data_IF_883181539965
#
_entry.id   IF_883181539965
#
_cell.length_a   1.000
_cell.length_b   1.000
_cell.length_c   1.000
_cell.angle_alpha   90.00
_cell.angle_beta   90.00
_cell.angle_gamma   90.00
#
_symmetry.space_group_name_H-M   'P 1'
#
loop_
_entity.id
_entity.type
_entity.pdbx_description
1 polymer ?
#
# COMPACT_ATOMS: atom_id res chain seq x y z
N UNK A 1 22.53 14.14 2.40
CA UNK A 1 21.74 14.94 1.78
C UNK A 1 20.91 13.53 1.08
N UNK A 2 19.40 13.33 2.13
CA UNK A 2 18.79 12.36 1.42
C UNK A 2 18.67 12.18 0.06
N UNK A 3 18.89 11.17 -1.07
CA UNK A 3 18.32 11.08 -2.57
C UNK A 3 16.62 10.93 -2.73
N UNK A 4 15.92 11.20 -3.18
CA UNK A 4 14.77 10.53 -4.15
C UNK A 4 15.10 9.22 -4.47
N UNK A 5 14.26 7.90 -3.83
CA UNK A 5 14.35 7.01 -4.22
C UNK A 5 14.12 6.41 -5.57
N UNK A 6 13.01 7.00 -6.48
CA UNK A 6 13.07 6.89 -7.83
C UNK A 6 13.75 6.93 -8.71
N UNK A 7 14.68 7.67 -8.12
CA UNK A 7 15.74 8.03 -9.63
C UNK A 7 16.42 7.25 -9.98
N UNK A 8 17.12 6.03 -8.69
CA UNK A 8 17.77 5.24 -8.81
C UNK A 8 17.03 3.95 -9.33
N UNK A 9 17.79 2.63 -9.53
CA UNK A 9 17.52 1.72 -9.86
C UNK A 9 16.85 0.98 -8.64
N UNK A 10 15.51 0.37 -8.17
CA UNK A 10 14.40 0.25 -7.22
C UNK A 10 15.56 -0.57 -6.77
N UNK A 11 15.65 -0.86 -5.54
CA UNK A 11 15.82 -2.05 -4.79
C UNK A 11 14.92 -2.87 -4.23
N UNK A 12 15.05 -3.95 -4.47
CA UNK A 12 13.32 -4.89 -4.25
C UNK A 12 14.08 -5.60 -2.84
N UNK A 13 13.40 -5.65 -1.83
CA UNK A 13 13.49 -5.98 -0.44
C UNK A 13 12.80 -8.04 -1.06
N UNK A 14 12.91 -9.09 -0.35
CA UNK A 14 12.05 -10.19 -0.68
C UNK A 14 11.47 -9.97 -0.08
N UNK A 15 9.95 -10.93 0.22
CA UNK A 15 8.53 -10.81 0.70
C UNK A 15 9.23 -11.95 1.98
N UNK A 16 8.74 -11.50 3.06
CA UNK A 16 9.33 -12.50 3.75
C UNK A 16 7.81 -13.57 4.53
N UNK A 17 7.42 -14.32 3.02
CA UNK A 17 5.43 -14.34 3.36
C UNK A 17 5.59 -16.35 3.99
N UNK A 18 6.68 -16.73 4.36
CA UNK A 18 7.09 -18.03 4.68
C UNK A 18 6.72 -17.66 6.88
N UNK A 19 7.43 -16.34 7.23
CA UNK A 19 7.11 -15.92 8.65
C UNK A 19 5.87 -15.78 9.02
N UNK A 20 5.53 -16.47 10.60
CA UNK A 20 4.17 -16.81 10.91
C UNK A 20 3.87 -15.11 11.38
N UNK A 21 4.74 -14.09 11.26
CA UNK A 21 4.01 -12.71 11.27
C UNK A 21 3.92 -11.77 9.93
N UNK A 22 3.83 -12.41 8.80
CA UNK A 22 3.95 -12.08 7.69
C UNK A 22 1.84 -12.14 7.82
N UNK A 23 1.31 -13.15 8.12
CA UNK A 23 -0.15 -12.69 8.39
C UNK A 23 -0.72 -12.10 9.55
N UNK A 24 -0.15 -11.39 10.30
CA UNK A 24 -0.21 -10.72 11.25
C UNK A 24 -1.12 -9.09 10.72
N UNK A 25 -2.31 -9.20 10.79
CA UNK A 25 -3.30 -8.76 10.16
C UNK A 25 -2.98 -6.84 11.03
N UNK A 26 -3.05 -6.97 12.79
CA UNK A 26 -2.78 -5.66 13.26
C UNK A 26 -1.18 -5.08 12.69
N UNK A 27 -0.04 -5.81 12.43
CA UNK A 27 0.96 -5.31 12.17
C UNK A 27 0.85 -5.17 10.37
N UNK A 28 0.08 -5.67 9.88
CA UNK A 28 -0.48 -4.99 8.35
C UNK A 28 -0.47 -3.85 8.04
N UNK A 29 -2.13 -3.61 9.20
CA UNK A 29 -3.11 -2.24 9.37
C UNK A 29 -1.97 -0.92 9.84
N UNK A 30 -1.19 -1.14 10.79
CA UNK A 30 -0.13 -0.58 11.49
C UNK A 30 1.08 -0.04 10.04
N UNK A 31 1.06 -0.98 9.32
CA UNK A 31 2.24 -0.55 7.96
C UNK A 31 1.25 0.02 7.18
N UNK A 32 0.11 -0.20 6.80
CA UNK A 32 -0.94 0.46 5.40
C UNK A 32 -0.94 2.15 6.45
N UNK A 33 -1.00 2.11 7.88
CA UNK A 33 -1.27 3.39 8.58
C UNK A 33 -0.13 4.53 8.49
N UNK A 34 0.65 3.78 8.72
CA UNK A 34 2.41 4.49 8.45
C UNK A 34 2.59 5.15 7.15
N UNK A 35 2.42 4.29 5.41
CA UNK A 35 2.32 4.46 4.23
C UNK A 35 1.77 5.41 4.05
N UNK A 36 0.04 5.33 4.70
CA UNK A 36 -0.63 5.95 3.87
C UNK A 36 -0.80 7.88 4.86
N UNK A 37 -0.32 7.97 5.73
CA UNK A 37 0.10 9.29 5.87
C UNK A 37 1.20 9.78 5.21
N UNK A 38 2.26 9.04 5.06
CA UNK A 38 3.71 9.63 4.42
C UNK A 38 2.82 9.74 2.68
N UNK A 39 2.19 8.94 2.60
CA UNK A 39 1.65 9.25 0.80
C UNK A 39 0.56 10.25 1.01
N UNK A 40 -0.20 10.98 2.24
CA UNK A 40 -1.19 11.93 2.24
C UNK A 40 -0.10 13.30 2.36
N UNK A 41 0.91 13.03 2.71
CA UNK A 41 2.09 14.12 2.49
C UNK A 41 2.59 14.41 1.65
N UNK A 42 2.37 13.22 0.56
CA UNK A 42 3.03 13.86 -1.20
C UNK A 42 2.32 14.09 -2.38
N UNK A 43 1.17 12.95 -2.31
CA UNK A 43 0.11 12.68 -3.14
C UNK A 43 0.57 12.90 -4.75
N UNK A 44 2.01 12.21 -5.08
CA UNK A 44 2.23 11.97 -5.76
C UNK A 44 2.03 10.84 -7.24
N UNK A 45 1.43 10.05 -6.86
CA UNK A 45 0.88 8.69 -7.02
C UNK A 45 -0.46 9.08 -7.84
N UNK A 46 -1.22 10.12 -7.42
CA UNK A 46 -2.51 9.73 -7.76
C UNK A 46 -3.47 9.65 -8.92
N UNK A 47 -2.70 10.19 -9.90
CA UNK A 47 -2.22 9.80 -11.23
C UNK A 47 -2.41 8.29 -11.68
N UNK A 48 -1.72 7.33 -10.90
CA UNK A 48 -1.43 6.66 -11.24
C UNK A 48 -2.09 5.01 -11.14
N UNK A 49 -3.08 4.94 -10.54
CA UNK A 49 -3.64 4.10 -10.28
C UNK A 49 -5.14 4.16 -9.11
N UNK A 50 -5.79 3.73 -8.80
CA UNK A 50 -7.43 3.68 -8.36
C UNK A 50 -7.13 3.56 -6.81
N UNK A 51 -6.03 2.93 -6.13
CA UNK A 51 -5.97 3.10 -4.66
C UNK A 51 -5.68 4.72 -4.26
N UNK A 52 -4.99 5.28 -4.60
CA UNK A 52 -4.26 6.57 -4.32
C UNK A 52 -5.61 7.68 -3.92
N UNK A 53 -6.58 8.01 -5.10
CA UNK A 53 -7.78 8.57 -5.12
C UNK A 53 -8.62 8.07 -3.79
N UNK A 54 -9.07 6.59 -4.10
CA UNK A 54 -9.55 6.54 -3.05
C UNK A 54 -9.20 6.18 -1.54
N UNK A 55 -7.64 6.25 -1.19
CA UNK A 55 -7.13 7.38 -0.02
C UNK A 55 -7.40 8.24 0.44
N UNK A 56 -7.00 9.54 -0.68
CA UNK A 56 -7.29 10.69 -0.92
C UNK A 56 -8.38 10.96 -0.54
N UNK A 57 -9.13 10.27 -1.51
CA UNK A 57 -11.17 10.99 -0.63
C UNK A 57 -11.22 10.46 0.37
N UNK A 58 -11.27 9.12 0.62
CA UNK A 58 -11.38 9.16 2.26
C UNK A 58 -10.81 10.26 3.22
N UNK A 59 -9.63 10.71 3.22
CA UNK A 59 -8.90 11.18 4.23
C UNK A 59 -9.26 12.81 3.91
N UNK A 60 -9.97 13.43 2.58
CA UNK A 60 -10.24 14.80 2.24
C UNK A 60 -11.90 15.01 3.23
N UNK A 61 -12.03 13.84 2.56
CA UNK A 61 -13.79 13.42 3.34
C UNK A 61 -13.84 13.59 5.07
N UNK A 62 -12.81 12.95 5.55
CA UNK A 62 -12.62 13.12 7.20
C UNK A 62 -12.76 14.23 7.66
N UNK A 63 -13.38 14.09 8.96
CA UNK A 63 -13.61 15.52 9.98
C UNK A 63 -12.43 15.85 9.94
N UNK A 64 -11.07 15.58 10.20
CA UNK A 64 -9.80 16.16 10.45
C UNK A 64 -9.26 17.09 9.09
N UNK A 65 -9.51 16.34 7.61
CA UNK A 65 -8.96 16.22 6.54
C UNK A 65 -7.37 15.65 6.89
N UNK A 66 -7.35 14.83 7.74
CA UNK A 66 -5.76 14.39 8.03
C UNK A 66 -6.29 12.30 8.41
N UNK A 67 -5.09 11.75 7.87
CA UNK A 67 -5.37 9.89 8.23
C UNK A 67 -5.96 9.29 9.50
N UNK A 68 -6.26 10.14 10.54
CA UNK A 68 -6.19 9.91 11.65
C UNK A 68 -7.88 10.09 12.14
N UNK A 69 -9.08 10.62 10.84
CA UNK A 69 -10.14 10.54 11.06
C UNK A 69 -10.46 9.44 10.20
N UNK A 70 -9.68 8.79 9.41
CA UNK A 70 -9.92 7.57 8.59
C UNK A 70 -10.14 6.37 9.76
N UNK A 71 -11.26 5.54 9.37
CA UNK A 71 -11.53 4.21 10.28
C UNK A 71 -10.74 3.24 9.52
N UNK A 72 -9.68 2.59 10.12
CA UNK A 72 -9.29 1.48 9.61
C UNK A 72 -9.81 0.74 8.76
N UNK A 73 -10.70 0.16 8.96
CA UNK A 73 -11.52 -0.81 8.00
C UNK A 73 -11.94 -0.27 6.96
N UNK A 74 -11.83 1.01 6.47
CA UNK A 74 -11.76 1.92 5.48
C UNK A 74 -10.83 1.33 4.38
N UNK A 75 -9.18 1.45 5.22
CA UNK A 75 -7.93 0.96 4.50
C UNK A 75 -8.25 -0.44 3.51
N UNK A 76 -9.04 -1.41 3.53
CA UNK A 76 -9.10 -2.22 2.93
C UNK A 76 -10.13 -1.45 1.70
N UNK A 77 -11.06 -0.63 1.41
CA UNK A 77 -11.19 -0.10 0.17
C UNK A 77 -9.62 0.33 -0.65
N UNK A 78 -8.94 0.45 -0.10
CA UNK A 78 -7.55 1.14 -0.70
C UNK A 78 -6.66 0.25 -1.02
N UNK A 79 -6.65 -0.90 -0.51
CA UNK A 79 -6.29 -2.33 -0.69
C UNK A 79 -6.90 -2.76 -2.01
N UNK A 80 -8.59 -2.98 -2.21
CA UNK A 80 -9.31 -3.70 -3.42
C UNK A 80 -8.95 -3.44 -4.70
N UNK A 81 -8.56 -1.53 -4.77
CA UNK A 81 -8.05 -0.94 -5.85
C UNK A 81 -6.50 -1.02 -6.41
N UNK A 82 -5.35 -1.93 -5.41
CA UNK A 82 -4.42 -2.16 -5.57
C UNK A 82 -4.36 -3.13 -7.06
N UNK A 83 -3.44 -2.98 -8.00
CA UNK A 83 -3.53 -4.34 -9.09
C UNK A 83 -1.83 -4.70 -8.86
N UNK A 84 -1.50 -4.65 -7.79
CA UNK A 84 0.12 -5.03 -7.93
C UNK A 84 1.10 -4.98 -9.65
N UNK A 85 1.15 -3.83 -9.85
CA UNK A 85 1.78 -3.01 -10.90
C UNK A 85 2.97 -2.99 -10.72
N UNK A 86 3.56 -2.51 -9.35
CA UNK A 86 4.24 -2.14 -8.82
C UNK A 86 5.06 -0.07 -9.59
N UNK A 87 4.14 0.29 -10.69
CA UNK A 87 4.36 1.94 -11.16
C UNK A 87 4.40 2.78 -10.12
N UNK A 88 3.91 2.89 -8.92
CA UNK A 88 4.25 4.02 -7.93
C UNK A 88 5.15 3.98 -7.22
N UNK A 89 5.76 2.26 -6.77
CA UNK A 89 6.84 2.40 -6.27
C UNK A 89 8.01 2.79 -7.20
N UNK A 90 8.26 1.88 -8.37
CA UNK A 90 9.29 2.00 -9.71
C UNK A 90 9.31 3.60 -9.89
N UNK A 91 8.34 3.89 -9.99
CA UNK A 91 8.53 5.47 -10.85
C UNK A 91 8.17 6.81 -10.77
N UNK A 92 7.49 6.52 -9.57
CA UNK A 92 7.41 8.08 -8.55
C UNK A 92 7.28 8.14 -6.94
N UNK A 93 7.49 7.19 -6.53
CA UNK A 93 7.56 7.69 -4.81
C UNK A 93 9.11 7.70 -4.38
N UNK A 94 8.97 8.85 -3.58
CA UNK A 94 10.24 9.34 -3.90
C UNK A 94 10.98 8.52 -2.29
N UNK A 95 10.46 8.03 -1.47
CA UNK A 95 10.12 7.27 -0.31
C UNK A 95 11.22 5.97 -0.39
N UNK A 96 10.74 4.98 -1.17
CA UNK A 96 11.32 3.84 -1.73
C UNK A 96 13.10 3.94 -1.48
N UNK A 97 13.24 2.49 -0.78
CA UNK A 97 14.79 2.49 -1.13
C UNK A 97 15.98 3.05 -1.99
N UNK A 98 16.88 3.82 -1.76
CA UNK A 98 17.47 3.53 -0.19
C UNK A 98 16.85 4.88 0.94
N UNK A 99 15.71 5.51 0.77
CA UNK A 99 15.02 6.52 1.89
C UNK A 99 15.26 5.94 3.11
N UNK A 100 15.27 5.95 3.80
CA UNK A 100 15.31 5.36 5.70
C UNK A 100 13.81 5.22 5.93
N UNK A 101 12.61 5.86 5.31
CA UNK A 101 11.29 5.63 5.35
C UNK A 101 10.88 4.44 4.98
N UNK A 102 11.98 3.33 3.58
CA UNK A 102 11.71 1.69 2.79
C UNK A 102 9.93 2.10 2.86
N UNK A 103 9.08 2.83 1.80
CA UNK A 103 8.39 3.11 1.89
C UNK A 103 7.94 2.13 0.38
N UNK A 104 7.46 1.04 0.86
CA UNK A 104 6.70 -0.54 -0.40
C UNK A 104 5.58 -0.65 -0.59
N UNK A 105 4.73 0.65 -0.95
CA UNK A 105 3.16 0.28 -0.70
C UNK A 105 3.02 -1.28 -1.92
N UNK A 106 3.08 -1.30 -2.84
CA UNK A 106 2.91 -2.78 -3.72
C UNK A 106 2.98 -4.10 -2.42
N UNK A 107 4.24 -4.27 -2.30
CA UNK A 107 4.57 -5.33 -1.14
C UNK A 107 3.24 -5.30 0.42
N UNK A 108 3.42 -4.17 0.93
CA UNK A 108 2.36 -4.38 1.57
C UNK A 108 0.65 -4.43 0.81
N UNK A 109 0.19 -4.09 0.03
CA UNK A 109 -1.11 -4.18 -0.59
C UNK A 109 -1.06 -5.69 -0.75
N UNK A 110 0.19 -6.39 -1.24
CA UNK A 110 0.34 -7.79 -1.34
C UNK A 110 -0.34 -8.64 -0.10
N UNK A 111 0.75 -8.22 0.72
CA UNK A 111 0.11 -8.70 2.80
C UNK A 111 -0.86 -8.59 2.84
N UNK A 112 -1.37 -7.54 2.35
CA UNK A 112 -3.15 -7.41 3.21
C UNK A 112 -3.99 -7.78 1.79
N UNK A 113 -3.79 -8.31 1.02
CA UNK A 113 -4.71 -9.46 0.00
C UNK A 113 -4.43 -10.69 0.69
N UNK A 114 -3.26 -10.85 0.76
CA UNK A 114 -3.03 -12.17 1.52
C UNK A 114 -3.48 -12.31 2.35
N UNK A 115 -3.60 -12.09 3.38
CA UNK A 115 -4.53 -11.96 4.63
C UNK A 115 -6.01 -11.94 4.46
N UNK A 116 -6.67 -11.35 3.26
CA UNK A 116 -8.04 -11.38 3.07
C UNK A 116 -8.47 -12.33 2.35
N UNK A 117 -7.50 -13.20 1.85
CA UNK A 117 -7.96 -14.65 1.00
C UNK A 117 -7.26 -15.52 2.04
N UNK A 118 -6.32 -15.74 2.98
CA UNK A 118 -6.42 -16.58 4.20
C UNK A 118 -7.59 -16.77 5.06
N UNK A 119 -8.67 -15.22 5.26
CA UNK A 119 -9.92 -15.32 5.94
C UNK A 119 -10.80 -15.79 5.46
N UNK A 120 -10.88 -15.72 4.09
CA UNK A 120 -12.32 -16.46 3.39
C UNK A 120 -13.03 -15.09 3.26
N UNK A 121 -12.43 -13.86 2.89
CA UNK A 121 -13.11 -12.46 2.33
C UNK A 121 -13.30 -12.89 0.69
N UNK A 122 -14.73 -12.27 0.16
CA UNK A 122 -15.32 -12.70 -1.08
C UNK A 122 -13.98 -12.20 -1.97
N UNK A 123 -13.47 -13.00 -2.53
CA UNK A 123 -12.65 -12.69 -3.30
C UNK A 123 -13.07 -12.55 -4.85
N UNK A 124 -12.21 -11.24 -5.11
CA UNK A 124 -13.06 -11.12 -6.42
C UNK A 124 -12.63 -12.13 -7.67
N UNK A 125 -13.19 -12.41 -8.57
CA UNK A 125 -12.65 -13.29 -9.80
C UNK A 125 -11.65 -12.46 -10.40
N UNK A 126 -11.42 -10.86 -10.56
CA UNK A 126 -10.40 -10.35 -10.75
C UNK A 126 -9.01 -10.98 -10.13
N UNK A 127 -8.95 -10.92 -8.78
CA UNK A 127 -8.08 -11.20 -8.18
C UNK A 127 -7.61 -12.69 -7.99
N UNK A 128 -8.51 -13.83 -7.83
CA UNK A 128 -7.84 -14.70 -8.58
C UNK A 128 -7.87 -15.43 -10.03
N UNK A 129 -8.19 -14.48 -10.94
CA UNK A 129 -7.29 -14.86 -12.34
C UNK A 129 -6.09 -14.11 -12.12
N UNK A 130 -5.96 -12.48 -11.58
CA UNK A 130 -4.35 -12.25 -11.58
C UNK A 130 -3.75 -12.74 -10.99
N UNK A 131 -3.77 -13.71 -10.07
CA UNK A 131 -2.60 -13.94 -9.48
C UNK A 131 -2.90 -15.91 -9.55
N UNK A 132 -3.55 -16.28 -10.95
CA UNK A 132 -3.43 -17.99 -11.24
C UNK A 132 -2.23 -18.18 -12.53
N UNK A 133 -1.23 -17.59 -11.94
CA UNK A 133 -0.19 -17.45 -13.13
C UNK A 133 1.25 -17.67 -11.92
#
# INVERSE_FOLDING_TARGET
MVKEGSLEAPTRHPIDWKSETFYDEKACVDEMERIFDICHGCRRCVSLCGSFPTLFDLIDEGESGELDSVDAADYWKVVDQCYLCDVCYLTKCPYVPPHPWNLDFPHTMLRAKAIQFKKGTKTKTRDTLLSNT
#
